data_IF_839837661599
#
_entry.id   IF_839837661599
#
_cell.length_a   1.000
_cell.length_b   1.000
_cell.length_c   1.000
_cell.angle_alpha   90.00
_cell.angle_beta   90.00
_cell.angle_gamma   90.00
#
_symmetry.space_group_name_H-M   'P 1'
#
loop_
_entity.id
_entity.type
_entity.pdbx_description
1 polymer ?
#
# COMPACT_ATOMS: atom_id res chain seq x y z
N UNK A 1 -11.50 -0.19 6.18
CA UNK A 1 -12.34 -0.11 8.12
C UNK A 1 -11.39 -1.21 8.70
N UNK A 2 -11.50 -2.41 8.57
CA UNK A 2 -10.08 -3.04 9.74
C UNK A 2 -8.96 -2.82 9.15
N UNK A 3 -8.60 -3.06 8.07
CA UNK A 3 -6.90 -2.47 7.67
C UNK A 3 -6.96 -1.21 8.18
N UNK A 4 -7.56 -0.38 7.58
CA UNK A 4 -7.45 1.39 8.53
C UNK A 4 -7.07 1.62 10.26
N UNK A 5 -7.77 0.60 10.99
CA UNK A 5 -7.78 0.06 12.16
C UNK A 5 -6.43 -0.12 12.54
N UNK A 6 -5.94 -1.46 11.88
CA UNK A 6 -5.29 -2.12 12.20
C UNK A 6 -3.94 -0.98 11.97
N UNK A 7 -3.85 -0.54 10.98
CA UNK A 7 -3.18 0.51 10.40
C UNK A 7 -2.47 1.52 11.59
N UNK A 8 -3.49 2.30 12.23
CA UNK A 8 -3.42 3.79 12.90
C UNK A 8 -2.74 2.69 14.70
N UNK A 9 -2.94 1.50 14.52
CA UNK A 9 -2.75 0.65 15.80
C UNK A 9 -0.78 0.56 15.31
N UNK A 10 -0.78 0.73 14.19
CA UNK A 10 0.91 0.26 14.28
C UNK A 10 1.21 2.18 14.44
N UNK A 11 0.77 2.95 13.63
CA UNK A 11 1.23 4.44 13.73
C UNK A 11 1.29 4.66 15.13
N UNK A 12 0.31 4.30 15.75
CA UNK A 12 0.26 4.74 17.13
C UNK A 12 1.34 3.78 18.18
N UNK A 13 2.09 2.95 17.78
CA UNK A 13 2.49 1.58 18.48
C UNK A 13 4.42 2.52 18.19
N UNK A 14 4.14 3.32 16.77
CA UNK A 14 5.46 3.97 16.44
C UNK A 14 6.62 2.86 15.51
N UNK A 15 5.70 1.70 15.63
CA UNK A 15 6.26 0.51 14.78
C UNK A 15 6.22 0.68 13.59
N UNK A 16 5.91 1.50 12.79
CA UNK A 16 5.48 1.26 11.16
C UNK A 16 6.67 0.64 10.28
N UNK A 17 7.87 0.61 10.74
CA UNK A 17 9.45 0.37 10.07
C UNK A 17 9.35 -1.26 10.47
N UNK A 18 8.63 -1.85 11.43
CA UNK A 18 8.96 -3.37 12.27
C UNK A 18 7.93 -3.83 11.77
N UNK A 19 6.47 -3.23 11.60
CA UNK A 19 5.29 -4.32 11.76
C UNK A 19 4.33 -3.89 10.37
N UNK A 20 3.89 -4.64 9.78
CA UNK A 20 3.14 -4.59 8.97
C UNK A 20 1.58 -5.03 9.66
N UNK A 21 0.71 -4.24 9.01
CA UNK A 21 -1.08 -3.98 9.53
C UNK A 21 -1.40 -5.19 8.88
N UNK A 22 -2.69 -5.73 9.07
CA UNK A 22 -3.46 -6.59 8.77
C UNK A 22 -4.85 -5.87 8.10
N UNK A 23 -4.96 -6.11 6.87
CA UNK A 23 -5.88 -5.56 6.23
C UNK A 23 -7.57 -6.16 6.31
N UNK A 24 -7.16 -7.45 6.50
CA UNK A 24 -8.85 -8.32 6.60
C UNK A 24 -8.81 -8.79 7.84
N UNK A 25 -9.44 -8.95 8.67
CA UNK A 25 -10.08 -9.49 9.86
C UNK A 25 -10.86 -10.91 9.84
N UNK A 26 -10.81 -11.37 8.65
CA UNK A 26 -10.83 -12.68 8.34
C UNK A 26 -9.30 -13.61 8.11
N UNK A 27 -8.85 -12.94 7.47
CA UNK A 27 -7.20 -13.62 7.70
C UNK A 27 -6.49 -13.58 8.58
N UNK A 28 -6.26 -15.28 9.11
CA UNK A 28 -5.85 -15.61 10.27
C UNK A 28 -4.31 -15.34 10.05
N UNK A 29 -3.53 -14.66 10.64
CA UNK A 29 -2.24 -14.33 10.32
C UNK A 29 -1.53 -15.14 11.63
N UNK A 30 -0.77 -16.35 11.64
CA UNK A 30 -0.73 -17.64 12.61
C UNK A 30 1.06 -17.33 12.66
N UNK A 31 1.48 -18.00 13.97
CA UNK A 31 2.87 -18.01 13.91
C UNK A 31 3.52 -18.36 12.96
N UNK A 32 4.86 -18.12 12.44
CA UNK A 32 5.48 -19.08 11.69
C UNK A 32 4.67 -19.17 9.80
N UNK A 33 3.86 -18.51 9.92
CA UNK A 33 3.04 -18.38 8.64
C UNK A 33 4.00 -17.72 7.27
N UNK A 34 3.83 -18.15 5.77
CA UNK A 34 5.00 -18.06 5.36
C UNK A 34 3.98 -16.76 4.50
N UNK A 35 5.57 -15.88 4.12
CA UNK A 35 4.63 -13.97 3.48
C UNK A 35 5.88 -14.57 2.36
N UNK A 36 5.46 -14.45 1.17
CA UNK A 36 5.73 -13.47 -0.12
C UNK A 36 6.09 -12.39 -0.35
N UNK A 37 7.11 -12.07 -0.20
CA UNK A 37 7.38 -10.31 -0.41
C UNK A 37 8.15 -9.92 -1.59
N UNK A 38 7.69 -9.16 -2.40
CA UNK A 38 8.00 -8.79 -4.05
C UNK A 38 8.08 -7.19 -3.91
N UNK A 39 9.04 -6.13 -4.51
CA UNK A 39 8.90 -5.07 -4.48
C UNK A 39 8.68 -5.18 -6.46
N UNK A 40 7.68 -4.26 -6.54
CA UNK A 40 6.78 -3.85 -8.11
C UNK A 40 8.15 -3.11 -8.66
N UNK A 41 8.11 -2.96 -10.18
CA UNK A 41 8.57 -1.83 -10.58
C UNK A 41 8.83 -0.50 -9.85
N UNK A 42 8.13 0.08 -9.38
CA UNK A 42 8.14 1.65 -8.36
C UNK A 42 8.20 1.39 -6.85
N UNK A 43 9.23 0.23 -6.92
CA UNK A 43 9.47 0.06 -5.26
C UNK A 43 7.88 -0.37 -4.45
N UNK A 44 7.31 -0.47 -4.66
CA UNK A 44 5.80 -0.64 -3.46
C UNK A 44 6.17 -2.55 -3.61
N UNK A 45 6.05 -2.33 -1.80
CA UNK A 45 6.10 -3.58 -1.49
C UNK A 45 4.78 -4.45 -1.41
N UNK A 46 4.79 -5.46 -2.17
CA UNK A 46 3.58 -6.55 -2.18
C UNK A 46 3.78 -7.60 -1.29
N UNK A 47 2.59 -7.83 -0.06
CA UNK A 47 2.83 -9.09 0.63
C UNK A 47 1.60 -9.95 0.18
N UNK A 48 2.17 -11.54 0.00
CA UNK A 48 1.28 -12.16 -0.37
C UNK A 48 1.57 -13.80 0.86
N UNK A 49 -0.28 -13.58 1.38
CA UNK A 49 0.08 -14.54 2.38
C UNK A 49 0.12 -15.95 2.48
N UNK A 50 0.14 -17.20 2.26
CA UNK A 50 0.64 -18.35 1.81
C UNK A 50 -0.13 -19.09 2.97
N UNK A 51 -1.29 -19.87 2.81
CA UNK A 51 -2.06 -20.80 4.21
C UNK A 51 -0.75 -21.88 4.50
N UNK A 52 0.30 -21.75 4.59
CA UNK A 52 1.22 -23.06 5.18
C UNK A 52 1.97 -21.98 6.12
N UNK A 53 3.10 -22.54 7.17
CA UNK A 53 3.62 -22.31 7.91
C UNK A 53 4.98 -22.47 7.82
N UNK A 54 6.23 -22.25 7.92
CA UNK A 54 7.42 -22.49 8.27
C UNK A 54 7.65 -23.86 8.39
N UNK A 55 7.16 -24.43 9.34
CA UNK A 55 7.10 -26.10 9.94
C UNK A 55 6.88 -27.03 8.72
N UNK A 56 5.44 -26.19 8.08
CA UNK A 56 5.30 -27.51 6.77
C UNK A 56 6.58 -27.27 5.93
N UNK A 57 7.38 -26.68 5.72
CA UNK A 57 8.77 -27.19 4.92
C UNK A 57 9.82 -27.89 4.87
N UNK A 58 9.83 -28.15 6.34
CA UNK A 58 10.38 -29.21 7.10
C UNK A 58 10.24 -30.45 6.67
N UNK A 59 11.30 -31.18 6.31
CA UNK A 59 11.51 -32.38 6.23
C UNK A 59 10.63 -33.25 7.78
N UNK A 60 11.36 -32.60 9.01
CA UNK A 60 11.35 -33.30 10.41
C UNK A 60 10.93 -32.33 11.05
N UNK A 61 9.29 -32.35 11.66
CA UNK A 61 8.57 -31.16 11.82
C UNK A 61 8.40 -31.01 13.24
N UNK A 62 9.78 -31.44 13.77
CA UNK A 62 10.26 -31.51 15.50
C UNK A 62 10.40 -30.18 16.03
N UNK A 63 10.50 -29.03 15.45
CA UNK A 63 11.20 -27.97 15.74
C UNK A 63 9.40 -26.85 16.19
N UNK A 64 9.62 -26.56 17.73
CA UNK A 64 8.31 -26.20 18.42
C UNK A 64 9.54 -24.75 18.56
N UNK A 65 9.55 -23.73 18.15
CA UNK A 65 10.00 -22.17 18.74
C UNK A 65 9.43 -21.94 20.37
N UNK A 66 10.19 -21.49 21.40
CA UNK A 66 9.67 -20.99 22.53
C UNK A 66 8.78 -18.96 21.64
N UNK A 67 7.84 -19.33 22.36
CA UNK A 67 7.13 -17.75 21.81
C UNK A 67 6.82 -17.15 23.24
N UNK A 68 7.47 -15.94 23.08
CA UNK A 68 7.39 -14.91 24.45
C UNK A 68 5.99 -13.93 24.15
N UNK A 69 5.23 -13.89 25.34
CA UNK A 69 3.83 -13.14 25.35
C UNK A 69 3.94 -12.27 26.43
N UNK A 70 3.85 -10.81 25.69
CA UNK A 70 3.94 -9.51 26.71
C UNK A 70 2.81 -9.09 26.01
N UNK A 71 2.34 -8.00 26.91
CA UNK A 71 1.59 -6.66 26.86
C UNK A 71 2.13 -5.58 26.49
N UNK A 72 1.74 -5.36 25.33
CA UNK A 72 1.67 -3.93 24.57
C UNK A 72 1.13 -3.03 25.26
N UNK A 73 -0.03 -2.53 25.32
CA UNK A 73 -0.65 -2.00 25.54
C UNK A 73 -2.29 -2.26 26.55
N UNK A 74 -2.23 -1.70 27.22
CA UNK A 74 -3.99 -2.04 28.26
C UNK A 74 -4.87 -0.90 27.89
N UNK A 75 -5.45 -1.11 28.01
CA UNK A 75 -7.04 -0.23 28.13
C UNK A 75 -6.62 0.93 26.79
N UNK A 76 -6.33 0.26 25.56
CA UNK A 76 -6.12 1.08 24.51
C UNK A 76 -7.77 1.53 23.69
N UNK A 77 -8.16 2.86 24.22
CA UNK A 77 -9.58 4.07 23.93
C UNK A 77 -9.28 4.96 22.82
N UNK A 78 -10.34 4.99 22.34
CA UNK A 78 -10.13 6.32 21.68
C UNK A 78 -11.34 6.92 22.02
N UNK A 79 -11.43 8.46 22.69
CA UNK A 79 -11.73 9.58 22.77
C UNK A 79 -11.03 10.66 21.67
N UNK A 80 -12.14 11.08 20.84
CA UNK A 80 -12.43 12.30 20.16
C UNK A 80 -13.07 13.11 21.19
N UNK A 81 -12.26 14.18 21.22
CA UNK A 81 -13.18 15.52 22.45
C UNK A 81 -14.04 15.97 21.57
N UNK A 82 -15.61 15.70 22.50
CA UNK A 82 -16.69 16.62 22.24
C UNK A 82 -16.30 17.89 21.92
N UNK A 83 -16.13 18.71 21.23
CA UNK A 83 -16.13 20.07 21.15
C UNK A 83 -17.70 20.26 21.54
N UNK A 84 -17.94 20.67 23.21
CA UNK A 84 -19.30 20.65 23.77
C UNK A 84 -18.40 20.58 24.94
N UNK A 85 -18.50 22.24 25.93
CA UNK A 85 -18.07 21.88 27.22
C UNK A 85 -19.48 21.62 28.02
N UNK A 86 -18.75 20.19 28.37
CA UNK A 86 -19.67 19.24 29.31
C UNK A 86 -18.90 18.46 30.70
N UNK A 87 -18.37 18.85 31.43
CA UNK A 87 -17.23 17.88 32.23
C UNK A 87 -18.23 17.16 33.02
N UNK A 88 -18.07 15.87 32.85
CA UNK A 88 -18.89 15.09 34.03
C UNK A 88 -17.83 14.12 34.77
N UNK A 89 -17.14 14.74 35.92
CA UNK A 89 -16.58 14.26 36.61
C UNK A 89 -16.70 12.49 37.31
N UNK A 90 -15.56 11.73 36.98
CA UNK A 90 -16.06 10.75 38.12
C UNK A 90 -14.72 9.84 37.80
N UNK A 91 -14.24 10.04 39.25
CA UNK A 91 -12.82 8.91 39.29
C UNK A 91 -12.65 8.06 40.01
N UNK A 92 -11.80 7.21 39.48
CA UNK A 92 -10.99 6.37 40.75
C UNK A 92 -9.30 6.07 39.91
N UNK A 93 -8.45 6.75 41.27
CA UNK A 93 -7.09 6.65 40.96
C UNK A 93 -6.22 4.69 40.32
N UNK A 94 -5.49 4.85 39.15
CA UNK A 94 -4.94 4.21 38.94
C UNK A 94 -3.35 4.24 38.15
N UNK A 95 -2.55 4.36 38.83
CA UNK A 95 -1.32 4.44 37.51
C UNK A 95 -1.06 3.31 36.94
N UNK A 96 -1.95 3.37 35.84
CA UNK A 96 -1.71 2.71 34.43
C UNK A 96 -1.46 3.30 33.04
N UNK A 97 -0.78 3.37 32.31
CA UNK A 97 -0.52 4.00 31.39
C UNK A 97 -1.32 3.85 29.94
N UNK A 98 -2.44 4.81 29.99
CA UNK A 98 -3.51 4.67 29.61
C UNK A 98 -3.06 5.55 28.54
N UNK A 99 -3.30 5.10 27.05
CA UNK A 99 -2.82 5.47 25.87
C UNK A 99 -3.62 5.72 25.11
N UNK A 100 -3.84 6.82 25.30
CA UNK A 100 -5.01 7.98 24.77
C UNK A 100 -4.61 8.04 22.76
N UNK A 101 -5.75 7.56 22.39
CA UNK A 101 -5.70 7.70 20.48
C UNK A 101 -5.45 9.35 20.11
N UNK A 102 -4.20 9.64 20.07
CA UNK A 102 -4.43 11.14 18.88
C UNK A 102 -4.18 10.55 17.56
N UNK A 103 -4.72 9.97 17.30
CA UNK A 103 -5.16 9.48 15.68
C UNK A 103 -6.78 10.23 14.89
N UNK A 104 -6.09 10.93 14.03
CA UNK A 104 -6.60 11.55 13.36
C UNK A 104 -7.57 11.06 11.82
N UNK A 105 -8.17 9.84 12.80
CA UNK A 105 -8.87 8.70 11.85
C UNK A 105 -10.64 9.57 11.34
N UNK A 106 -10.86 10.04 10.14
CA UNK A 106 -12.07 10.63 9.95
C UNK A 106 -13.13 9.15 9.85
N UNK A 107 -12.32 7.64 9.94
CA UNK A 107 -13.26 6.47 9.82
C UNK A 107 -14.14 6.33 11.03
N UNK A 108 -13.55 6.21 11.97
CA UNK A 108 -14.20 5.41 13.81
C UNK A 108 -14.06 6.59 14.73
N UNK A 109 -15.34 7.25 14.89
CA UNK A 109 -15.89 8.35 15.92
C UNK A 109 -15.56 7.48 17.59
N UNK A 110 -15.56 6.21 17.56
CA UNK A 110 -14.85 5.54 19.04
C UNK A 110 -14.40 4.24 19.10
N UNK A 111 -14.14 3.35 19.94
CA UNK A 111 -13.57 2.09 20.52
C UNK A 111 -13.54 1.85 21.40
N UNK A 112 -14.32 0.54 21.52
CA UNK A 112 -14.47 -0.01 23.39
C UNK A 112 -13.25 -0.17 23.81
N UNK A 113 -12.92 -0.06 25.08
CA UNK A 113 -11.42 0.03 25.61
C UNK A 113 -11.21 -1.71 25.15
N UNK A 114 -9.69 -2.02 25.04
CA UNK A 114 -8.89 -3.21 25.13
C UNK A 114 -7.70 -3.33 24.53
N UNK A 115 -7.09 -4.42 25.87
CA UNK A 115 -5.84 -4.93 25.80
C UNK A 115 -5.14 -5.34 24.36
N UNK A 116 -3.85 -4.97 24.14
CA UNK A 116 -3.15 -5.34 22.66
C UNK A 116 -1.83 -6.26 23.66
N UNK A 117 -1.91 -7.63 22.86
CA UNK A 117 -0.53 -8.30 22.85
C UNK A 117 0.59 -8.71 22.16
N UNK A 118 1.53 -8.77 22.36
CA UNK A 118 2.28 -9.30 21.01
C UNK A 118 3.12 -10.46 21.69
N UNK A 119 3.35 -11.41 20.27
CA UNK A 119 3.41 -12.84 20.92
C UNK A 119 4.65 -12.87 19.75
N UNK A 120 6.48 -12.93 19.93
CA UNK A 120 7.21 -13.34 19.28
C UNK A 120 8.03 -14.48 19.36
N UNK A 121 8.45 -15.06 18.29
CA UNK A 121 9.11 -16.32 18.22
C UNK A 121 10.45 -15.55 18.19
N UNK A 122 11.40 -16.81 19.22
CA UNK A 122 12.71 -16.70 19.44
C UNK A 122 13.35 -16.68 18.08
N UNK A 123 13.48 -15.25 18.28
CA UNK A 123 14.87 -15.88 16.82
C UNK A 123 16.42 -16.22 16.75
N UNK A 124 16.63 -16.88 18.09
CA UNK A 124 17.80 -17.32 18.21
C UNK A 124 17.96 -18.85 17.75
N UNK A 125 16.39 -19.26 18.11
CA UNK A 125 16.10 -20.64 18.14
C UNK A 125 15.67 -20.67 16.73
N UNK A 126 15.52 -19.99 16.03
CA UNK A 126 15.11 -19.71 14.46
C UNK A 126 15.94 -19.79 13.49
N UNK A 127 17.50 -18.93 14.33
CA UNK A 127 18.88 -18.68 13.74
C UNK A 127 19.10 -19.97 13.19
N UNK A 128 19.62 -21.04 14.90
CA UNK A 128 19.46 -22.20 15.16
C UNK A 128 18.84 -23.27 14.05
N UNK A 129 18.05 -22.86 13.01
CA UNK A 129 17.78 -23.97 11.89
C UNK A 129 18.37 -24.26 10.37
N UNK A 130 19.69 -23.29 10.33
CA UNK A 130 20.33 -22.89 9.27
C UNK A 130 20.86 -24.52 8.38
N UNK A 131 21.05 -25.99 9.20
CA UNK A 131 20.99 -27.00 8.65
C UNK A 131 20.01 -27.86 8.28
N UNK A 132 19.06 -27.31 8.92
CA UNK A 132 17.40 -27.97 8.67
C UNK A 132 17.12 -28.23 7.36
N UNK A 133 16.92 -29.57 6.93
CA UNK A 133 16.69 -29.84 5.03
C UNK A 133 15.05 -29.55 5.27
N UNK A 134 14.45 -29.29 4.28
CA UNK A 134 13.54 -28.81 3.93
C UNK A 134 13.00 -29.69 2.54
N UNK A 135 12.00 -29.63 2.78
CA UNK A 135 10.73 -30.30 1.34
C UNK A 135 10.98 -29.68 0.19
N UNK A 136 11.72 -29.59 -0.84
CA UNK A 136 12.08 -28.92 -2.16
C UNK A 136 10.92 -28.96 -2.79
N UNK A 137 9.74 -29.75 -2.92
CA UNK A 137 8.75 -30.34 -3.50
C UNK A 137 7.61 -29.42 -2.98
N UNK A 138 7.83 -29.07 -1.76
CA UNK A 138 6.66 -27.80 -1.48
C UNK A 138 7.35 -26.70 -1.50
N UNK A 139 8.50 -26.23 -1.70
CA UNK A 139 9.23 -25.04 -1.82
C UNK A 139 9.36 -24.70 -3.52
N UNK A 140 9.30 -25.63 -4.42
CA UNK A 140 8.68 -25.59 -5.97
C UNK A 140 7.12 -25.26 -5.95
N UNK A 141 6.39 -25.66 -5.32
CA UNK A 141 4.96 -25.23 -5.21
C UNK A 141 4.97 -24.44 -4.68
N UNK A 142 5.34 -23.27 -4.35
CA UNK A 142 5.57 -22.40 -3.37
C UNK A 142 5.35 -21.08 -4.70
N UNK A 143 6.37 -22.06 -6.22
CA UNK A 143 6.23 -20.64 -7.22
C UNK A 143 7.25 -19.17 -6.97
N UNK A 144 8.37 -19.45 -6.37
CA UNK A 144 8.55 -18.17 -6.00
C UNK A 144 9.41 -17.78 -7.01
N UNK A 145 8.95 -15.97 -7.35
CA UNK A 145 9.81 -15.56 -8.61
C UNK A 145 11.12 -14.79 -8.18
N UNK A 146 12.00 -14.55 -9.69
CA UNK A 146 13.03 -14.05 -9.25
C UNK A 146 13.58 -13.10 -8.29
N UNK A 147 12.31 -12.12 -7.80
CA UNK A 147 12.67 -10.54 -7.21
C UNK A 147 11.67 -10.96 -5.94
N UNK A 148 11.20 -12.59 -5.74
CA UNK A 148 10.34 -12.17 -4.74
C UNK A 148 10.77 -13.37 -3.59
N UNK A 149 11.09 -12.37 -2.29
CA UNK A 149 12.00 -13.25 -1.31
C UNK A 149 10.51 -14.01 -0.16
N UNK A 150 11.09 -15.03 0.11
CA UNK A 150 10.43 -15.86 1.26
C UNK A 150 10.39 -15.12 2.50
N UNK A 151 9.07 -15.11 3.49
CA UNK A 151 9.50 -14.52 4.66
C UNK A 151 8.38 -15.50 5.60
N UNK A 152 8.41 -15.81 7.15
CA UNK A 152 7.97 -15.86 7.77
C UNK A 152 7.38 -14.69 8.92
N UNK A 153 6.14 -15.12 9.70
CA UNK A 153 5.60 -14.04 10.96
C UNK A 153 6.19 -14.40 12.23
N UNK A 154 7.18 -13.64 12.26
CA UNK A 154 8.23 -13.93 13.74
C UNK A 154 7.44 -13.15 14.87
N UNK A 155 6.46 -12.00 14.44
CA UNK A 155 5.75 -11.84 15.64
C UNK A 155 4.36 -10.68 14.79
N UNK A 156 3.26 -11.22 16.15
CA UNK A 156 2.16 -10.49 16.07
C UNK A 156 1.58 -9.69 16.88
N UNK A 157 0.63 -9.12 16.87
CA UNK A 157 0.23 -8.14 17.59
C UNK A 157 -1.14 -8.18 17.59
N UNK A 158 -1.73 -8.70 18.48
CA UNK A 158 -3.28 -9.01 18.69
C UNK A 158 -4.23 -8.24 19.90
N UNK A 159 -5.63 -8.55 19.90
CA UNK A 159 -6.40 -8.26 21.29
C UNK A 159 -7.07 -9.50 22.23
N UNK A 160 -6.64 -9.42 23.26
CA UNK A 160 -7.06 -10.18 24.01
C UNK A 160 -8.75 -9.92 24.18
N UNK A 161 -9.44 -9.25 24.27
CA UNK A 161 -10.62 -9.35 24.00
C UNK A 161 -11.78 -8.97 23.00
N UNK A 162 -12.85 -9.05 22.50
CA UNK A 162 -13.79 -8.86 21.61
C UNK A 162 -13.73 -7.21 21.58
N UNK A 163 -13.68 -6.50 20.54
CA UNK A 163 -13.57 -5.34 19.95
C UNK A 163 -14.43 -4.41 19.40
N UNK A 164 -15.34 -3.49 20.06
CA UNK A 164 -15.93 -2.74 18.96
C UNK A 164 -15.73 -1.12 18.39
N UNK A 165 -15.69 -1.31 17.20
CA UNK A 165 -15.59 0.14 16.53
C UNK A 165 -17.04 0.64 16.40
N UNK A 166 -16.96 2.23 16.65
CA UNK A 166 -17.92 2.77 16.43
C UNK A 166 -17.68 3.78 15.03
N UNK A 167 -18.47 4.21 13.82
CA UNK A 167 -18.71 4.81 13.03
C UNK A 167 -19.72 5.80 12.89
N UNK A 168 -19.77 7.01 12.88
CA UNK A 168 -20.50 8.07 12.84
C UNK A 168 -20.08 8.95 10.84
N UNK A 169 -21.08 8.23 10.16
CA UNK A 169 -20.90 9.23 8.83
C UNK A 169 -21.20 10.78 9.02
N UNK A 170 -19.85 11.64 8.88
CA UNK A 170 -19.83 13.14 8.53
C UNK A 170 -19.72 13.02 7.03
N UNK A 171 -20.55 14.94 7.05
CA UNK A 171 -20.07 15.62 5.87
C UNK A 171 -18.80 16.29 6.15
N UNK A 172 -18.37 16.26 5.15
CA UNK A 172 -16.56 16.41 5.08
C UNK A 172 -17.01 18.24 4.65
N UNK A 173 -15.32 18.74 5.52
CA UNK A 173 -14.96 20.28 4.95
C UNK A 173 -14.51 19.99 3.72
N UNK A 174 -13.74 20.85 3.15
CA UNK A 174 -13.33 21.15 1.95
C UNK A 174 -12.33 20.67 1.83
N UNK A 175 -11.42 19.94 2.73
CA UNK A 175 -10.24 19.35 2.36
C UNK A 175 -10.77 17.46 2.42
N UNK A 176 -11.22 17.41 3.40
CA UNK A 176 -11.54 15.87 3.78
C UNK A 176 -12.67 15.61 2.50
N UNK A 177 -13.18 16.49 1.97
CA UNK A 177 -14.03 16.29 0.71
C UNK A 177 -13.26 15.40 -0.55
N UNK A 178 -11.96 16.02 -0.77
CA UNK A 178 -10.87 15.29 -1.21
C UNK A 178 -10.66 14.11 -0.97
N UNK A 179 -10.52 13.35 0.12
CA UNK A 179 -10.25 12.51 0.54
C UNK A 179 -11.45 11.19 0.21
N UNK A 180 -12.82 11.42 0.55
CA UNK A 180 -14.06 10.86 0.59
C UNK A 180 -13.96 10.76 -1.24
N UNK A 181 -13.95 11.72 -1.73
CA UNK A 181 -13.83 11.38 -3.16
C UNK A 181 -12.73 10.19 -3.63
N UNK A 182 -11.60 10.30 -3.21
CA UNK A 182 -10.80 9.48 -3.74
C UNK A 182 -11.26 7.98 -3.45
N UNK A 183 -11.97 7.47 -2.02
CA UNK A 183 -11.49 6.58 -1.40
C UNK A 183 -13.21 5.66 -1.43
N UNK A 184 -14.45 6.85 -2.17
CA UNK A 184 -15.61 6.84 -1.67
C UNK A 184 -16.50 6.35 -3.34
N UNK A 185 -15.76 6.41 -4.53
CA UNK A 185 -16.50 6.07 -5.95
C UNK A 185 -17.47 4.92 -5.88
N UNK A 186 -17.85 4.16 -4.98
CA UNK A 186 -19.10 3.22 -4.92
C UNK A 186 -19.37 3.19 -3.33
N UNK A 187 -20.25 3.96 -3.29
CA UNK A 187 -21.57 4.00 -2.53
C UNK A 187 -22.34 5.64 -2.51
N UNK A 188 -23.45 5.84 -3.72
CA UNK A 188 -24.15 6.76 -3.30
C UNK A 188 -25.22 6.13 -1.64
N UNK A 189 -24.91 6.61 -1.09
CA UNK A 189 -26.42 6.91 0.44
C UNK A 189 -25.87 8.35 1.25
N UNK A 190 -27.07 8.85 0.92
CA UNK A 190 -27.17 10.44 1.96
C UNK A 190 -27.77 9.96 3.14
N UNK A 191 -27.37 9.17 3.86
CA UNK A 191 -27.76 9.00 5.58
C UNK A 191 -27.08 8.78 6.65
N UNK A 192 -27.23 9.16 7.10
CA UNK A 192 -26.49 9.16 8.94
C UNK A 192 -26.79 8.01 9.50
N UNK A 193 -25.80 7.20 9.01
CA UNK A 193 -25.85 6.09 9.71
C UNK A 193 -24.59 5.56 10.46
N UNK A 194 -25.08 5.34 11.75
CA UNK A 194 -24.27 5.45 13.12
C UNK A 194 -24.01 3.64 12.47
N UNK A 195 -22.95 2.76 12.11
CA UNK A 195 -21.99 1.61 11.90
C UNK A 195 -21.62 1.31 13.24
N UNK A 196 -21.55 -0.16 13.63
CA UNK A 196 -20.83 -0.43 14.59
C UNK A 196 -20.17 -1.63 14.14
N UNK A 197 -19.00 -2.42 14.52
CA UNK A 197 -18.46 -3.51 13.85
C UNK A 197 -17.46 -4.05 15.23
N UNK A 198 -17.80 -5.43 15.50
CA UNK A 198 -16.93 -5.62 16.17
C UNK A 198 -16.01 -7.30 16.14
N UNK A 199 -14.71 -6.87 15.95
CA UNK A 199 -13.44 -7.77 15.89
C UNK A 199 -13.56 -8.53 17.34
N UNK A 200 -13.30 -10.01 16.53
CA UNK A 200 -13.58 -11.22 17.59
C UNK A 200 -11.90 -11.20 18.37
N UNK A 201 -12.04 -11.64 19.40
CA UNK A 201 -10.65 -12.10 20.47
C UNK A 201 -9.43 -12.44 19.40
N UNK A 202 -9.00 -12.20 20.09
CA UNK A 202 -7.47 -13.20 18.92
C UNK A 202 -7.11 -12.85 17.83
N UNK A 203 -7.89 -11.43 17.00
CA UNK A 203 -7.53 -10.87 15.85
C UNK A 203 -6.16 -10.59 15.90
N UNK A 204 -5.18 -10.54 14.89
CA UNK A 204 -4.31 -10.33 14.54
C UNK A 204 -4.04 -8.79 14.11
N UNK A 205 -3.67 -7.72 14.62
CA UNK A 205 -4.09 -6.32 14.03
C UNK A 205 -2.46 -6.46 13.44
N UNK A 206 -1.87 -6.78 13.67
CA UNK A 206 -0.35 -6.17 13.04
C UNK A 206 1.08 -7.66 13.15
N UNK A 207 1.60 -8.04 12.20
CA UNK A 207 2.80 -8.81 12.56
C UNK A 207 4.25 -8.26 11.74
N UNK A 208 4.95 -8.59 12.31
CA UNK A 208 6.52 -8.44 11.66
C UNK A 208 7.36 -9.80 11.25
N UNK A 209 8.02 -9.71 9.94
CA UNK A 209 8.44 -10.60 9.50
C UNK A 209 9.69 -10.82 9.23
N UNK A 210 9.98 -11.89 9.09
CA UNK A 210 11.89 -12.72 9.03
C UNK A 210 12.21 -13.00 7.92
N UNK A 211 13.40 -12.93 7.00
CA UNK A 211 13.70 -13.24 5.34
C UNK A 211 13.58 -14.80 6.42
N UNK A 212 13.61 -15.71 4.86
CA UNK A 212 14.11 -17.30 4.84
C UNK A 212 14.65 -17.14 3.78
N UNK A 213 15.70 -17.99 3.92
CA UNK A 213 16.60 -19.05 2.95
C UNK A 213 16.35 -19.86 2.65
N UNK A 214 16.73 -20.38 1.47
CA UNK A 214 16.02 -21.90 1.04
C UNK A 214 17.10 -22.58 0.53
N UNK A 215 18.34 -21.84 -0.14
CA UNK A 215 19.17 -22.34 -0.83
C UNK A 215 20.07 -23.53 -0.70
N UNK A 216 20.35 -24.59 -1.55
CA UNK A 216 20.60 -25.52 -0.96
C UNK A 216 20.13 -27.02 -0.04
N UNK A 217 19.44 -26.79 -0.16
CA UNK A 217 18.27 -28.25 0.36
C UNK A 217 18.17 -27.55 2.14
N UNK A 218 18.54 -26.72 2.38
CA UNK A 218 18.24 -26.06 3.80
C UNK A 218 17.65 -25.14 4.45
N UNK A 219 17.00 -25.16 5.12
CA UNK A 219 16.35 -23.67 6.10
C UNK A 219 17.95 -22.46 6.69
N UNK A 220 18.25 -21.28 5.81
CA UNK A 220 18.56 -20.29 6.61
C UNK A 220 17.74 -19.23 7.12
N UNK A 221 18.21 -18.46 8.43
CA UNK A 221 17.62 -17.46 8.86
C UNK A 221 18.84 -16.25 8.77
N UNK A 222 18.82 -15.49 7.51
CA UNK A 222 20.10 -14.35 7.83
C UNK A 222 19.51 -13.69 9.10
N UNK A 223 21.40 -12.81 9.45
CA UNK A 223 21.17 -12.17 9.96
C UNK A 223 20.78 -11.13 10.48
N UNK A 224 19.90 -10.38 11.30
CA UNK A 224 19.18 -9.05 11.64
C UNK A 224 20.23 -8.33 11.57
N UNK A 225 20.35 -7.20 10.73
CA UNK A 225 20.88 -5.80 10.62
C UNK A 225 20.29 -4.88 11.30
N UNK A 226 20.30 -4.81 12.57
CA UNK A 226 19.57 -3.57 13.28
C UNK A 226 20.20 -2.31 12.63
N UNK A 227 20.26 -1.80 12.14
CA UNK A 227 20.52 -0.40 11.56
C UNK A 227 20.55 0.64 12.63
N UNK A 228 20.97 0.66 13.71
CA UNK A 228 20.57 2.20 14.93
C UNK A 228 20.77 3.18 14.38
N UNK A 229 19.82 3.83 13.62
CA UNK A 229 20.18 5.25 13.02
C UNK A 229 20.06 6.07 13.91
N UNK A 230 21.21 6.24 14.67
CA UNK A 230 21.18 7.79 15.86
C UNK A 230 21.05 8.90 14.98
N UNK A 231 20.04 9.77 15.58
CA UNK A 231 19.59 11.00 15.02
C UNK A 231 21.12 12.50 14.96
N UNK A 232 22.57 12.23 14.41
CA UNK A 232 23.21 13.09 14.76
C UNK A 232 22.64 14.19 13.77
N UNK A 233 22.47 15.81 13.78
CA UNK A 233 21.88 16.67 12.88
C UNK A 233 23.31 17.04 12.05
N UNK A 234 23.81 16.67 11.00
CA UNK A 234 24.56 16.88 10.07
C UNK A 234 25.12 16.08 9.16
N UNK A 235 24.48 16.60 7.80
CA UNK A 235 24.89 17.06 6.34
C UNK A 235 25.44 16.43 5.41
N UNK A 236 25.24 15.63 4.60
CA UNK A 236 26.02 15.06 3.08
C UNK A 236 26.10 13.91 2.91
N UNK A 237 24.76 13.23 2.09
CA UNK A 237 25.59 12.87 0.63
C UNK A 237 26.07 10.83 0.60
N UNK A 238 24.58 10.23 0.51
CA UNK A 238 25.09 9.69 -0.85
C UNK A 238 25.92 7.83 -0.03
N UNK A 239 25.30 6.90 -0.34
CA UNK A 239 25.32 5.72 -1.05
C UNK A 239 24.75 4.38 -0.24
N UNK A 240 24.21 3.27 -0.44
CA UNK A 240 23.76 2.10 -0.50
C UNK A 240 23.09 1.43 0.36
N UNK A 241 21.93 0.53 -0.26
CA UNK A 241 21.24 -0.82 0.28
C UNK A 241 20.59 -1.50 1.60
N UNK A 242 20.29 -1.73 1.49
CA UNK A 242 19.45 -2.80 2.42
C UNK A 242 18.56 -2.01 3.34
N UNK A 243 17.09 -1.51 3.01
CA UNK A 243 16.11 -1.30 4.59
C UNK A 243 16.45 0.24 4.81
N UNK A 244 15.74 0.85 4.11
CA UNK A 244 15.58 2.83 4.58
C UNK A 244 13.62 2.73 4.71
N UNK A 245 13.97 3.03 5.47
CA UNK A 245 12.41 3.39 6.22
C UNK A 245 12.94 5.18 6.43
N UNK A 246 13.21 5.69 5.33
CA UNK A 246 13.53 6.93 5.33
C UNK A 246 12.77 7.90 5.28
N UNK A 247 12.11 8.25 6.43
CA UNK A 247 11.11 9.57 6.80
C UNK A 247 11.54 10.66 6.76
N UNK A 248 12.42 10.90 5.67
CA UNK A 248 12.85 12.35 4.96
C UNK A 248 11.91 12.17 4.31
N UNK A 249 10.88 13.33 4.65
CA UNK A 249 9.30 14.13 3.94
C UNK A 249 10.48 14.55 2.90
N UNK A 250 10.17 13.74 1.67
CA UNK A 250 10.75 14.04 0.07
C UNK A 250 9.99 15.56 0.10
N UNK A 251 11.01 16.64 -0.42
CA UNK A 251 10.65 17.83 -1.39
C UNK A 251 9.88 17.86 -2.39
N UNK A 252 8.72 18.82 -2.75
CA UNK A 252 8.06 18.74 -4.34
C UNK A 252 8.90 18.47 -5.29
N UNK A 253 10.27 19.11 -5.06
CA UNK A 253 11.73 18.88 -5.73
C UNK A 253 12.52 18.00 -5.73
N UNK A 254 12.85 17.40 -5.00
CA UNK A 254 12.90 15.71 -5.12
C UNK A 254 11.92 14.65 -5.59
N UNK A 255 10.76 14.99 -5.26
CA UNK A 255 9.55 14.22 -6.47
C UNK A 255 9.62 14.62 -7.38
N UNK A 256 9.46 15.58 -7.74
CA UNK A 256 10.03 16.14 -9.59
C UNK A 256 10.77 15.37 -10.22
N UNK A 257 12.25 15.13 -9.73
CA UNK A 257 13.05 14.51 -9.75
C UNK A 257 12.86 13.32 -10.26
N UNK A 258 12.46 12.42 -9.50
CA UNK A 258 11.80 10.83 -9.53
C UNK A 258 11.12 10.63 -10.32
N UNK A 259 9.99 11.61 -10.43
CA UNK A 259 8.70 11.45 -11.21
C UNK A 259 9.54 11.61 -12.83
N UNK A 260 10.15 12.65 -12.99
CA UNK A 260 11.03 12.61 -14.17
C UNK A 260 11.70 11.88 -14.99
N UNK A 261 12.57 10.93 -13.82
CA UNK A 261 13.42 9.98 -14.22
C UNK A 261 12.59 8.66 -14.39
N UNK A 262 11.64 8.55 -13.90
CA UNK A 262 10.53 7.82 -14.49
C UNK A 262 9.74 7.91 -15.49
N UNK A 263 9.23 9.40 -15.73
CA UNK A 263 8.48 8.93 -16.93
C UNK A 263 9.45 9.38 -18.11
N UNK A 264 10.68 9.59 -17.95
CA UNK A 264 11.22 9.07 -19.12
C UNK A 264 11.36 7.53 -19.48
N UNK A 265 11.09 6.85 -18.56
CA UNK A 265 10.95 5.26 -18.78
C UNK A 265 9.52 5.14 -19.81
N UNK A 266 8.67 5.95 -20.19
CA UNK A 266 7.61 5.85 -20.70
C UNK A 266 7.45 6.35 -22.03
N UNK A 267 8.29 6.86 -22.36
CA UNK A 267 8.45 7.95 -23.76
C UNK A 267 8.69 6.77 -25.03
N UNK A 268 9.00 5.57 -24.61
CA UNK A 268 9.07 4.22 -25.38
C UNK A 268 7.34 4.11 -26.01
N UNK A 269 6.33 4.79 -25.37
CA UNK A 269 5.06 4.13 -25.75
C UNK A 269 4.50 4.88 -27.00
N UNK A 270 5.17 6.01 -27.23
CA UNK A 270 5.11 7.08 -28.33
C UNK A 270 5.58 6.42 -29.64
N UNK A 271 6.76 5.17 -29.60
CA UNK A 271 7.01 4.38 -30.44
C UNK A 271 5.98 3.63 -31.17
N UNK A 272 4.95 3.07 -30.61
CA UNK A 272 4.37 2.31 -30.58
C UNK A 272 3.26 2.78 -32.18
N UNK A 273 3.25 1.53 -33.24
CA UNK A 273 2.22 2.12 -34.13
C UNK A 273 0.36 2.50 -33.58
N UNK A 274 0.29 3.33 -34.10
CA UNK A 274 -1.02 4.11 -33.45
C UNK A 274 -2.26 3.10 -33.03
N UNK A 275 -2.24 2.10 -34.55
CA UNK A 275 -3.20 0.78 -34.30
C UNK A 275 -2.69 0.08 -33.14
N UNK A 276 -1.24 -0.20 -32.61
CA UNK A 276 -0.84 -1.23 -31.19
C UNK A 276 -1.78 -0.10 -30.30
N UNK A 277 -1.31 0.79 -29.98
CA UNK A 277 -1.29 1.66 -29.29
C UNK A 277 -2.98 2.34 -28.96
N UNK A 278 -4.02 2.15 -29.38
CA UNK A 278 -5.50 2.17 -29.92
C UNK A 278 -5.75 0.57 -29.04
N UNK A 279 -5.28 -0.75 -29.33
CA UNK A 279 -5.61 -1.87 -28.95
C UNK A 279 -5.16 -1.76 -27.82
N UNK A 280 -3.82 -1.66 -27.86
CA UNK A 280 -3.28 -1.95 -26.06
C UNK A 280 -4.01 -1.17 -24.92
N UNK A 281 -4.48 0.17 -25.42
CA UNK A 281 -5.46 1.01 -25.10
C UNK A 281 -6.46 0.70 -24.48
N UNK A 282 -7.26 -0.23 -25.42
CA UNK A 282 -8.53 -0.65 -25.60
C UNK A 282 -8.90 -2.08 -24.30
N UNK A 283 -7.92 -3.16 -24.67
CA UNK A 283 -7.35 -4.03 -24.00
C UNK A 283 -7.38 -3.76 -22.25
N UNK A 284 -6.52 -2.69 -22.30
CA UNK A 284 -6.26 -1.66 -21.29
C UNK A 284 -7.44 -1.45 -19.77
N UNK A 285 -8.34 -0.85 -20.65
CA UNK A 285 -9.49 -0.06 -20.21
C UNK A 285 -10.46 -1.10 -19.63
N UNK A 286 -10.38 -2.38 -20.53
CA UNK A 286 -11.71 -3.53 -19.94
C UNK A 286 -10.91 -4.18 -18.67
N UNK A 287 -9.51 -4.36 -18.37
CA UNK A 287 -8.43 -5.04 -17.25
C UNK A 287 -8.49 -4.28 -16.15
N UNK A 288 -8.55 -3.12 -16.02
CA UNK A 288 -8.42 -2.14 -14.69
C UNK A 288 -9.96 -2.19 -14.51
N UNK A 289 -10.77 -3.03 -14.88
CA UNK A 289 -12.32 -3.06 -14.22
C UNK A 289 -11.82 -4.08 -13.39
N UNK A 290 -11.20 -5.28 -13.26
CA UNK A 290 -10.60 -6.52 -12.93
C UNK A 290 -9.60 -6.19 -11.89
N UNK A 291 -9.63 -5.65 -10.69
CA UNK A 291 -8.26 -5.86 -10.28
C UNK A 291 -7.03 -6.75 -10.32
N UNK A 292 -7.98 -7.82 -9.76
CA UNK A 292 -7.19 -9.44 -9.92
C UNK A 292 -6.25 -9.62 -11.56
N UNK A 293 -7.38 -9.40 -12.60
CA UNK A 293 -6.90 -9.43 -14.12
C UNK A 293 -5.64 -8.39 -14.04
N UNK A 294 -5.40 -7.05 -13.95
CA UNK A 294 -4.76 -6.27 -13.46
C UNK A 294 -3.51 -6.77 -12.53
N UNK A 295 -3.53 -7.12 -11.51
CA UNK A 295 -2.53 -7.65 -10.76
C UNK A 295 -1.85 -8.86 -11.81
N UNK A 296 -2.70 -9.71 -12.01
CA UNK A 296 -2.49 -10.21 -12.84
C UNK A 296 -1.37 -10.17 -14.21
N UNK A 297 -2.10 -9.41 -14.77
CA UNK A 297 -1.00 -8.58 -15.92
C UNK A 297 0.13 -7.52 -15.46
N UNK A 298 0.29 -7.20 -14.66
CA UNK A 298 1.26 -6.58 -13.63
C UNK A 298 2.75 -7.43 -13.79
N UNK A 299 1.98 -8.81 -13.09
CA UNK A 299 2.73 -10.21 -12.48
C UNK A 299 3.37 -10.73 -13.31
N UNK A 300 2.38 -10.68 -14.83
CA UNK A 300 2.85 -11.39 -16.20
C UNK A 300 3.83 -10.97 -16.95
N UNK A 301 3.76 -9.27 -17.06
CA UNK A 301 4.73 -8.72 -17.77
C UNK A 301 6.50 -8.32 -16.38
N UNK A 302 6.14 -8.82 -15.58
CA UNK A 302 7.65 -8.93 -14.70
C UNK A 302 8.60 -10.59 -15.44
N UNK A 303 7.39 -10.82 -15.56
CA UNK A 303 8.28 -12.53 -16.19
C UNK A 303 8.62 -12.57 -17.59
N UNK A 304 9.89 -12.63 -18.02
CA UNK A 304 10.48 -12.73 -18.82
C UNK A 304 9.59 -13.76 -20.27
N UNK A 305 8.48 -13.94 -20.07
CA UNK A 305 7.41 -14.16 -21.31
C UNK A 305 7.81 -15.45 -21.59
N UNK A 306 7.87 -16.28 -20.53
CA UNK A 306 8.28 -17.83 -20.88
C UNK A 306 7.16 -19.46 -20.35
N UNK A 307 6.32 -17.88 -19.57
CA UNK A 307 4.90 -18.88 -19.57
C UNK A 307 3.38 -18.08 -19.85
N UNK A 308 2.64 -18.90 -20.20
CA UNK A 308 1.19 -18.44 -21.36
C UNK A 308 0.53 -18.24 -20.08
N UNK A 309 -0.10 -16.86 -19.84
CA UNK A 309 -0.95 -16.43 -18.99
C UNK A 309 -2.25 -17.23 -19.00
N UNK A 310 -2.61 -17.50 -17.77
CA UNK A 310 -4.17 -18.32 -17.88
C UNK A 310 -5.20 -17.76 -18.32
N UNK A 311 -5.14 -16.34 -18.10
CA UNK A 311 -6.25 -15.62 -18.37
C UNK A 311 -6.64 -15.02 -19.94
N UNK A 312 -7.77 -15.22 -20.28
CA UNK A 312 -7.80 -14.85 -21.73
C UNK A 312 -7.74 -13.43 -22.29
N UNK A 313 -7.78 -12.87 -21.27
CA UNK A 313 -7.55 -11.05 -21.36
C UNK A 313 -6.30 -10.49 -21.14
N UNK A 314 -5.23 -10.98 -20.29
CA UNK A 314 -4.19 -11.19 -20.47
C UNK A 314 -3.32 -11.49 -21.36
N UNK A 315 -3.87 -12.80 -21.55
CA UNK A 315 -3.27 -13.53 -23.06
C UNK A 315 -3.09 -12.45 -24.26
N UNK A 316 -4.52 -11.97 -24.30
CA UNK A 316 -5.00 -11.34 -25.45
C UNK A 316 -4.04 -9.85 -25.90
N UNK A 317 -3.69 -9.46 -23.95
CA UNK A 317 -2.94 -8.16 -24.06
C UNK A 317 -1.36 -8.40 -24.02
N UNK A 318 -0.99 -9.15 -23.20
CA UNK A 318 0.26 -10.09 -24.02
C UNK A 318 0.54 -10.43 -25.48
N UNK A 319 -0.34 -11.08 -25.99
CA UNK A 319 -0.15 -11.30 -27.81
C UNK A 319 -0.09 -9.97 -28.73
N UNK A 320 -0.46 -8.73 -27.94
CA UNK A 320 -0.11 -7.02 -28.67
C UNK A 320 1.20 -6.66 -28.44
N UNK A 321 1.47 -7.16 -27.40
CA UNK A 321 3.05 -6.57 -26.76
C UNK A 321 4.40 -7.59 -27.57
N UNK A 322 3.97 -9.09 -28.03
CA UNK A 322 4.69 -9.84 -28.89
C UNK A 322 5.90 -9.35 -29.81
N UNK A 323 5.39 -8.38 -30.58
CA UNK A 323 6.54 -7.66 -31.74
C UNK A 323 7.14 -6.25 -30.93
N UNK A 324 6.47 -5.72 -29.77
CA UNK A 324 7.10 -4.64 -29.22
C UNK A 324 8.44 -4.52 -28.81
N UNK A 325 9.32 -3.88 -29.14
CA UNK A 325 10.69 -4.03 -28.03
C UNK A 325 10.68 -4.04 -26.71
N UNK A 326 12.11 -4.24 -26.03
CA UNK A 326 11.95 -4.61 -24.52
C UNK A 326 12.11 -3.22 -24.36
N UNK A 327 12.24 -1.92 -24.43
CA UNK A 327 12.33 -0.70 -24.21
C UNK A 327 10.67 -0.44 -24.02
N UNK A 328 9.75 -1.00 -25.03
CA UNK A 328 8.70 -0.71 -24.95
C UNK A 328 7.72 -1.66 -24.28
N UNK A 329 8.20 -2.50 -23.66
CA UNK A 329 7.57 -3.49 -22.67
C UNK A 329 7.60 -2.97 -21.45
N UNK A 330 9.10 -2.52 -21.51
CA UNK A 330 9.34 -2.11 -20.07
C UNK A 330 8.27 -0.77 -19.55
N UNK A 331 7.95 0.09 -20.50
CA UNK A 331 7.40 1.10 -20.83
C UNK A 331 5.76 0.97 -20.20
N UNK A 332 5.30 0.04 -20.91
CA UNK A 332 3.93 -1.02 -20.74
C UNK A 332 4.01 -1.21 -19.64
N UNK A 333 4.93 -1.97 -18.77
CA UNK A 333 5.16 -1.90 -17.73
C UNK A 333 5.16 -1.62 -16.79
N UNK A 334 5.51 -0.49 -16.88
CA UNK A 334 5.48 1.15 -15.99
C UNK A 334 4.11 1.53 -15.75
N UNK A 335 3.59 1.74 -17.07
CA UNK A 335 1.86 2.39 -16.53
C UNK A 335 1.25 0.98 -16.54
N UNK A 336 1.13 -0.23 -16.61
CA UNK A 336 0.63 -1.02 -15.71
C UNK A 336 0.66 -1.12 -14.42
N UNK A 337 1.69 -0.92 -13.99
CA UNK A 337 2.22 -0.68 -12.81
C UNK A 337 1.70 0.33 -11.86
N UNK A 338 1.64 1.27 -12.71
CA UNK A 338 1.50 2.48 -11.74
C UNK A 338 -0.35 2.61 -12.03
N UNK A 339 -1.41 2.15 -12.59
CA UNK A 339 -2.57 1.62 -12.94
C UNK A 339 -2.65 0.83 -11.32
N UNK A 340 -2.20 0.06 -11.20
CA UNK A 340 -2.07 -1.05 -10.52
C UNK A 340 -2.09 -0.80 -9.16
N UNK A 341 -1.18 0.51 -8.63
CA UNK A 341 -0.88 0.83 -7.57
C UNK A 341 -2.17 1.96 -7.22
N UNK A 342 -3.29 2.56 -7.57
CA UNK A 342 -3.79 3.34 -8.08
C UNK A 342 -4.92 2.71 -6.78
N UNK A 343 -5.89 4.03 -5.66
CA UNK A 343 -6.26 3.32 -5.15
C UNK A 343 -8.11 2.66 -6.45
N UNK A 344 -8.73 2.04 -5.67
CA UNK A 344 -9.88 1.13 -6.24
C UNK A 344 -10.78 1.95 -7.30
N UNK A 345 -10.96 1.72 -8.37
CA UNK A 345 -11.99 2.46 -9.51
C UNK A 345 -11.39 3.45 -10.19
N UNK A 346 -9.85 4.36 -9.78
CA UNK A 346 -9.21 5.07 -9.93
C UNK A 346 -8.57 5.05 -11.50
N UNK A 347 -8.26 3.78 -11.49
CA UNK A 347 -7.60 3.25 -12.46
C UNK A 347 -8.26 2.69 -13.75
N UNK A 348 -9.87 2.78 -13.45
CA UNK A 348 -11.10 2.56 -14.37
C UNK A 348 -11.35 4.13 -14.98
N UNK A 349 -11.65 5.01 -14.23
CA UNK A 349 -11.70 6.35 -14.44
C UNK A 349 -11.17 6.73 -15.08
N UNK A 350 -9.75 6.75 -15.16
CA UNK A 350 -8.38 7.14 -16.05
C UNK A 350 -8.38 6.61 -17.23
N UNK A 351 -8.81 5.73 -17.56
CA UNK A 351 -8.65 4.51 -18.58
C UNK A 351 -9.65 4.88 -19.91
N UNK A 352 -11.18 5.61 -18.90
CA UNK A 352 -11.70 5.70 -19.18
C UNK A 352 -12.08 7.42 -19.86
N UNK A 353 -10.94 8.41 -19.32
CA UNK A 353 -10.72 9.83 -20.06
C UNK A 353 -11.82 9.91 -21.45
N UNK A 354 -12.52 11.72 -21.19
CA UNK A 354 -12.31 12.03 -22.81
C UNK A 354 -10.88 12.76 -23.22
N UNK A 355 -10.50 12.31 -24.28
CA UNK A 355 -9.09 12.77 -25.04
C UNK A 355 -9.06 14.29 -24.60
N UNK A 356 -10.22 15.31 -24.07
CA UNK A 356 -9.93 16.71 -23.73
C UNK A 356 -9.92 16.90 -22.54
N UNK A 357 -10.18 15.73 -21.27
CA UNK A 357 -9.79 15.65 -19.80
C UNK A 357 -8.50 15.49 -19.58
N UNK A 358 -7.82 14.28 -20.63
CA UNK A 358 -6.99 13.60 -20.10
C UNK A 358 -5.83 14.95 -20.84
N UNK A 359 -6.12 15.98 -21.51
CA UNK A 359 -5.52 16.96 -22.03
C UNK A 359 -5.06 18.28 -21.22
N UNK A 360 -6.14 18.15 -20.46
CA UNK A 360 -5.86 19.18 -19.35
C UNK A 360 -5.60 18.10 -17.86
N UNK A 361 -5.43 17.06 -17.51
CA UNK A 361 -4.84 16.41 -16.71
C UNK A 361 -3.00 16.51 -17.12
N UNK A 362 -2.65 16.72 -18.23
CA UNK A 362 -1.01 16.36 -18.87
C UNK A 362 -0.78 17.95 -18.88
N UNK A 363 -1.66 19.03 -19.11
CA UNK A 363 -0.65 20.27 -18.78
C UNK A 363 -0.84 20.52 -17.58
N UNK A 364 -1.31 20.54 -16.37
CA UNK A 364 -1.71 20.55 -15.01
C UNK A 364 -0.62 18.99 -14.30
N UNK A 365 -0.18 18.18 -15.10
CA UNK A 365 1.84 17.45 -14.58
C UNK A 365 2.31 18.14 -15.50
N UNK A 366 2.05 18.87 -16.33
CA UNK A 366 3.67 19.88 -17.45
C UNK A 366 3.82 21.02 -16.38
N UNK A 367 2.74 21.61 -15.82
CA UNK A 367 2.97 22.93 -15.14
C UNK A 367 3.28 22.24 -13.86
N UNK A 368 3.15 21.68 -12.86
CA UNK A 368 3.85 21.19 -11.82
C UNK A 368 4.91 20.58 -12.27
N UNK A 369 5.52 20.14 -12.88
CA UNK A 369 6.78 19.74 -13.38
C UNK A 369 7.78 20.96 -13.61
N UNK A 370 7.40 21.70 -14.28
CA UNK A 370 8.10 22.99 -15.09
C UNK A 370 8.33 23.90 -13.78
N UNK A 371 6.78 24.80 -12.91
CA UNK A 371 7.10 25.29 -12.26
C UNK A 371 6.73 25.40 -10.35
N UNK A 372 6.77 23.99 -10.82
CA UNK A 372 5.95 23.19 -8.93
C UNK A 372 4.35 23.91 -8.50
N UNK A 373 3.76 24.66 -9.64
CA UNK A 373 2.76 25.15 -9.36
C UNK A 373 1.62 24.73 -10.71
N UNK A 374 0.87 23.72 -10.56
CA UNK A 374 -0.80 23.79 -11.53
C UNK A 374 -1.51 24.39 -10.75
N UNK A 375 -2.08 25.23 -12.10
CA UNK A 375 -3.81 25.71 -11.61
C UNK A 375 -4.22 25.25 -12.71
N UNK A 376 -5.72 25.26 -11.89
CA UNK A 376 -6.79 24.76 -13.34
C UNK A 376 -7.00 25.94 -14.10
N UNK A 377 -7.51 25.35 -15.15
CA UNK A 377 -7.63 26.16 -16.26
C UNK A 377 -9.10 26.97 -15.93
N UNK A 378 -9.75 28.08 -16.57
CA UNK A 378 -10.90 28.46 -16.28
C UNK A 378 -12.30 27.84 -16.61
N UNK A 379 -11.67 26.80 -17.66
CA UNK A 379 -12.98 26.33 -18.30
C UNK A 379 -12.35 24.42 -18.19
N UNK A 380 -13.11 23.96 -17.66
CA UNK A 380 -12.67 22.47 -17.03
C UNK A 380 -13.61 21.43 -17.70
N UNK A 381 -13.26 20.02 -18.38
CA UNK A 381 -14.19 19.13 -18.95
C UNK A 381 -15.19 18.66 -17.63
N UNK A 382 -16.45 18.37 -18.11
CA UNK A 382 -17.52 18.01 -17.06
C UNK A 382 -16.72 16.94 -15.00
N UNK A 383 -16.14 16.12 -16.69
CA UNK A 383 -15.31 15.15 -15.70
C UNK A 383 -14.48 16.09 -14.21
N UNK A 384 -14.04 16.55 -14.37
CA UNK A 384 -13.06 17.91 -13.72
C UNK A 384 -13.65 18.82 -12.72
N UNK A 385 -14.73 19.43 -13.43
CA UNK A 385 -15.52 20.16 -12.71
C UNK A 385 -16.17 19.64 -10.97
N UNK A 386 -16.40 20.55 -10.12
CA UNK A 386 -16.72 20.63 -8.51
C UNK A 386 -17.40 19.59 -8.49
N UNK A 387 -17.95 18.50 -8.98
CA UNK A 387 -19.34 17.47 -8.87
C UNK A 387 -18.32 16.12 -9.75
N UNK A 388 -17.58 16.03 -10.87
CA UNK A 388 -16.78 15.57 -11.71
C UNK A 388 -15.71 14.32 -10.42
N UNK A 389 -16.27 13.05 -11.19
CA UNK A 389 -15.97 11.90 -10.60
C UNK A 389 -14.48 11.95 -10.35
N UNK A 390 -13.62 12.86 -11.12
CA UNK A 390 -12.27 12.37 -10.82
C UNK A 390 -11.48 14.15 -11.13
N UNK A 391 -12.32 15.02 -10.25
CA UNK A 391 -11.88 16.25 -10.08
C UNK A 391 -10.88 15.78 -8.60
N UNK A 392 -10.95 15.11 -8.03
CA UNK A 392 -10.00 14.94 -6.99
C UNK A 392 -8.61 14.62 -7.59
N UNK A 393 -8.51 13.97 -8.91
CA UNK A 393 -6.85 13.76 -9.36
C UNK A 393 -6.15 15.16 -10.23
N UNK A 394 -7.37 16.62 -10.29
CA UNK A 394 -6.99 17.70 -10.96
C UNK A 394 -6.71 18.56 -9.45
N UNK A 395 -7.28 18.33 -8.09
CA UNK A 395 -6.76 18.72 -7.17
C UNK A 395 -5.66 18.21 -6.43
N UNK A 396 -5.28 16.64 -6.37
CA UNK A 396 -4.05 16.39 -6.22
C UNK A 396 -3.01 16.68 -6.95
N UNK A 397 -2.80 17.44 -8.34
CA UNK A 397 -1.92 17.66 -9.46
C UNK A 397 -1.23 19.52 -8.96
N UNK A 398 -3.08 19.65 -8.19
CA UNK A 398 -2.89 21.77 -7.89
C UNK A 398 -2.33 21.34 -6.60
N UNK A 399 -1.93 19.99 -6.03
CA UNK A 399 -0.88 20.60 -4.55
C UNK A 399 0.13 21.17 -4.45
N UNK A 400 0.28 22.61 -3.52
CA UNK A 400 1.61 23.39 -3.19
C UNK A 400 2.29 22.32 -2.27
N UNK A 401 3.50 22.61 -2.08
CA UNK A 401 4.04 22.21 -0.32
C UNK A 401 3.83 23.01 0.37
N UNK A 402 2.96 23.30 0.77
CA UNK A 402 2.61 23.54 1.93
C UNK A 402 1.28 22.81 1.55
N UNK A 403 0.62 22.91 0.69
CA UNK A 403 -0.61 21.76 1.02
C UNK A 403 0.04 19.99 0.91
N UNK A 404 0.85 19.84 -0.02
CA UNK A 404 1.53 18.62 0.74
C UNK A 404 1.78 18.29 2.32
N UNK A 405 2.25 19.00 2.63
CA UNK A 405 2.54 19.73 4.27
C UNK A 405 0.98 19.37 4.75
N UNK A 406 0.41 20.13 4.88
CA UNK A 406 -0.87 20.10 5.40
C UNK A 406 -2.22 18.76 5.14
N UNK A 407 -1.53 18.18 3.97
CA UNK A 407 -2.21 16.94 3.71
C UNK A 407 -1.19 15.93 4.85
N UNK A 408 0.06 15.84 4.94
CA UNK A 408 0.70 15.30 5.89
C UNK A 408 -0.14 14.79 7.15
N UNK A 409 -0.23 15.54 8.06
CA UNK A 409 -1.01 15.84 9.17
C UNK A 409 -3.00 15.67 9.06
N UNK A 410 -3.04 15.14 8.11
CA UNK A 410 -4.79 14.50 7.57
C UNK A 410 -4.46 13.15 6.62
N UNK A 411 -3.70 12.74 6.51
CA UNK A 411 -3.72 11.71 5.80
C UNK A 411 -2.79 10.94 6.18
N UNK A 412 -2.00 10.58 7.69
CA UNK A 412 -1.93 9.62 8.19
C UNK A 412 -2.68 8.58 8.53
N UNK A 413 -2.76 7.33 7.83
CA UNK A 413 -3.83 6.06 7.72
C UNK A 413 -3.96 5.90 6.95
N UNK A 414 -3.58 6.17 5.66
CA UNK A 414 -4.35 5.30 3.77
C UNK A 414 -2.61 4.20 3.41
N UNK A 415 -3.30 3.26 2.83
CA UNK A 415 -2.53 2.80 1.94
C UNK A 415 -1.33 2.61 1.07
N UNK A 416 -1.74 4.07 0.48
CA UNK A 416 -0.01 4.81 -0.33
C UNK A 416 -0.03 5.94 0.60
N UNK A 417 1.35 6.24 0.77
CA UNK A 417 2.24 7.92 0.57
C UNK A 417 1.44 8.62 -0.03
N UNK A 418 1.15 10.07 0.20
CA UNK A 418 0.52 11.21 -0.63
C UNK A 418 2.01 11.13 -2.01
N UNK A 419 2.87 11.36 -1.63
CA UNK A 419 3.87 11.63 -2.62
C UNK A 419 4.15 10.32 -3.65
N UNK A 420 3.83 9.10 -3.00
CA UNK A 420 3.78 8.47 -3.98
C UNK A 420 2.09 7.74 -5.16
N UNK A 421 1.03 8.57 -4.31
CA UNK A 421 0.05 8.27 -4.71
C UNK A 421 -0.23 10.03 -6.23
N UNK A 422 0.75 11.02 -5.93
CA UNK A 422 1.03 11.90 -6.68
C UNK A 422 1.91 11.54 -7.60
N UNK A 423 3.15 10.95 -7.81
CA UNK A 423 4.15 10.03 -8.13
C UNK A 423 2.96 8.86 -9.25
N UNK A 424 2.09 8.25 -8.93
CA UNK A 424 1.87 7.30 -9.45
C UNK A 424 0.49 7.98 -10.54
N UNK A 425 0.09 9.42 -10.29
CA UNK A 425 -1.16 9.71 -10.98
C UNK A 425 -0.38 10.66 -11.88
N UNK A 426 0.41 11.29 -12.00
CA UNK A 426 1.30 11.72 -12.85
C UNK A 426 2.13 10.66 -13.78
N UNK A 427 2.30 9.23 -13.24
CA UNK A 427 2.71 8.62 -14.31
C UNK A 427 1.71 8.09 -15.21
N UNK A 428 0.51 7.81 -14.73
CA UNK A 428 -0.57 7.19 -15.37
C UNK A 428 -0.84 8.09 -16.15
N UNK A 429 -0.82 9.46 -15.92
CA UNK A 429 -1.82 10.78 -16.89
C UNK A 429 -0.76 10.56 -18.20
N UNK A 430 0.53 10.50 -17.78
CA UNK A 430 1.51 10.35 -18.93
C UNK A 430 1.62 9.55 -19.78
N UNK A 431 1.40 8.27 -19.56
CA UNK A 431 1.34 7.47 -19.92
C UNK A 431 0.34 7.14 -20.84
N UNK A 432 -0.80 7.40 -19.83
CA UNK A 432 -2.20 7.79 -20.89
C UNK A 432 -2.46 8.35 -21.80
N UNK A 433 -1.40 9.56 -21.61
CA UNK A 433 -1.33 10.88 -22.54
C UNK A 433 -0.80 9.99 -24.07
N UNK A 434 0.89 9.72 -23.79
CA UNK A 434 1.38 9.00 -24.64
C UNK A 434 0.40 7.84 -25.62
N UNK A 435 -0.04 7.22 -25.09
CA UNK A 435 -1.33 6.24 -25.49
C UNK A 435 -2.20 6.29 -26.64
N UNK A 436 -2.54 7.37 -26.09
CA UNK A 436 -3.58 8.10 -26.88
C UNK A 436 -2.97 8.71 -28.46
N UNK A 437 -3.89 8.47 -29.51
CA UNK A 437 -3.84 8.22 -31.28
C UNK A 437 -3.77 8.93 -31.55
#
# INVERSE_FOLDING_TARGET
MFGDISKTVVLDLGAENDLNYNENVNQKIEMLTLVKVRRNFLNITKYTIINKTLLNLLEEPDFNPDVTEEVLVVDFENQRDKGGRGSVEAGVDAPQMKVKLTASMDTVDGVSSFTLKKRTVDTHQLERMEDKKIKMKLVDMLKLKQKEKLTCVYQTVYNTTPVTFYVKARKSGLVSGMFNRIFHVSLESNKKEETSFTVPKDTTFAYGLIEINTQGGTLGIPPRLTKVTRHGKGWAGNISFDGDGDDSCKTLEELKEEISEKACLLKPLETLPQSSRRNLLKVLSELVRDRDALTLLEETLDKEMTECPQSQSVSSFMALLREASSKQRDAVHMLVTALDGLPDGAAALLTACSPETLRVLQQLVSCLMEDGQARLPESLPVSLQEEGEIRWLAEILCLTDQKLKELRDQWDGQELPREMLLELVCLVVQGLSLMQP
#
